data_IF_493859360441
#
_entry.id   IF_493859360441
#
_cell.length_a   1.000
_cell.length_b   1.000
_cell.length_c   1.000
_cell.angle_alpha   90.00
_cell.angle_beta   90.00
_cell.angle_gamma   90.00
#
_symmetry.space_group_name_H-M   'P 1'
#
loop_
_entity.id
_entity.type
_entity.pdbx_description
1 polymer ?
#
# COMPACT_ATOMS: atom_id res chain seq x y z
N UNK A 1 20.31 7.59 31.59
CA UNK A 1 20.33 6.19 31.02
C UNK A 1 19.85 6.75 29.64
N UNK A 2 21.24 6.81 28.60
CA UNK A 2 21.34 6.88 27.28
C UNK A 2 21.18 6.16 26.45
N UNK A 3 20.23 5.89 25.56
CA UNK A 3 20.12 4.97 24.89
C UNK A 3 20.81 5.48 23.29
N UNK A 4 21.81 5.14 22.59
CA UNK A 4 22.76 4.76 21.56
C UNK A 4 22.20 4.13 20.61
N UNK A 5 22.62 4.21 19.47
CA UNK A 5 22.21 2.81 18.30
C UNK A 5 23.67 3.32 17.76
N UNK A 6 24.89 2.92 17.54
CA UNK A 6 25.83 2.60 16.46
C UNK A 6 25.28 1.38 15.67
N UNK A 7 24.92 1.61 14.86
CA UNK A 7 24.97 0.61 13.60
C UNK A 7 25.02 1.25 12.28
N UNK A 8 26.12 1.80 11.81
CA UNK A 8 26.24 2.15 10.34
C UNK A 8 27.21 1.50 10.38
N UNK A 9 26.76 0.03 9.21
CA UNK A 9 27.75 -0.78 8.30
C UNK A 9 27.69 -0.38 6.96
N UNK A 10 28.59 -0.17 6.05
CA UNK A 10 28.53 0.52 4.75
C UNK A 10 27.95 -0.32 3.52
N UNK A 11 26.83 -0.18 3.58
CA UNK A 11 27.09 -0.95 1.82
C UNK A 11 26.55 0.70 0.84
N UNK A 12 27.65 0.53 0.02
CA UNK A 12 27.59 1.05 -1.12
C UNK A 12 26.72 1.35 -2.19
N UNK A 13 26.40 1.81 -2.58
CA UNK A 13 25.19 1.62 -3.69
C UNK A 13 25.63 0.97 -4.78
N UNK A 14 25.64 0.10 -5.69
CA UNK A 14 25.09 -0.34 -6.84
C UNK A 14 23.54 0.64 -7.28
N UNK A 15 24.03 1.90 -7.48
CA UNK A 15 22.66 2.62 -8.53
C UNK A 15 22.78 2.22 -9.93
N UNK A 16 21.73 1.40 -9.89
CA UNK A 16 20.62 1.52 -11.50
C UNK A 16 19.64 2.29 -11.08
N UNK A 17 20.14 3.67 -11.51
CA UNK A 17 18.96 4.50 -11.26
C UNK A 17 17.94 3.98 -12.32
N UNK A 18 17.10 3.76 -12.38
CA UNK A 18 15.48 3.32 -13.38
C UNK A 18 15.25 4.80 -13.79
N UNK A 19 16.29 4.46 -15.59
CA UNK A 19 16.21 5.72 -16.09
C UNK A 19 15.13 5.82 -16.38
N UNK A 20 14.59 7.46 -16.45
CA UNK A 20 13.45 7.94 -16.33
C UNK A 20 12.77 7.66 -17.46
N UNK A 21 11.49 7.07 -17.48
CA UNK A 21 10.42 6.99 -18.88
C UNK A 21 10.45 8.36 -19.90
N UNK A 22 11.05 7.93 -21.27
CA UNK A 22 9.80 9.32 -22.09
C UNK A 22 8.52 9.38 -21.97
N UNK A 23 8.26 10.47 -21.74
CA UNK A 23 7.04 11.23 -21.83
C UNK A 23 6.37 10.54 -23.02
N UNK A 24 5.17 9.77 -22.81
CA UNK A 24 4.28 9.19 -24.21
C UNK A 24 4.93 8.28 -24.41
N UNK A 25 5.65 6.94 -24.01
CA UNK A 25 5.96 5.54 -24.19
C UNK A 25 4.62 4.84 -23.09
N UNK A 26 4.16 3.81 -24.10
CA UNK A 26 2.94 2.62 -23.23
C UNK A 26 3.42 2.50 -22.45
N UNK A 27 3.17 2.63 -21.42
CA UNK A 27 3.42 1.59 -20.36
C UNK A 27 2.78 0.49 -20.74
N UNK A 28 3.99 -0.71 -20.61
CA UNK A 28 3.82 -2.43 -20.34
C UNK A 28 2.67 -2.67 -19.70
N UNK A 29 1.43 -3.82 -20.42
CA UNK A 29 0.69 -4.49 -19.84
C UNK A 29 1.36 -5.25 -18.61
N UNK A 30 0.85 -5.59 -17.63
CA UNK A 30 1.46 -6.29 -16.39
C UNK A 30 -0.09 -7.29 -15.88
N UNK A 31 0.48 -8.37 -15.75
CA UNK A 31 -0.59 -9.30 -15.21
C UNK A 31 -0.14 -9.87 -13.79
N UNK A 32 -1.18 -9.53 -12.41
CA UNK A 32 -1.13 -10.20 -11.62
C UNK A 32 -1.83 -11.77 -11.24
N UNK A 33 -1.41 -12.14 -10.10
CA UNK A 33 -2.15 -13.42 -9.17
C UNK A 33 -2.62 -13.32 -7.94
N UNK A 34 -4.44 -12.98 -8.22
CA UNK A 34 -4.73 -13.26 -6.71
C UNK A 34 -4.83 -14.32 -5.90
N UNK A 35 -3.89 -14.41 -4.96
CA UNK A 35 -3.95 -16.24 -4.14
C UNK A 35 -4.40 -15.33 -2.62
N UNK A 36 -5.04 -16.42 -2.43
CA UNK A 36 -5.95 -16.26 -0.44
C UNK A 36 -4.97 -17.17 0.44
N UNK A 37 -5.14 -18.12 -0.02
CA UNK A 37 -4.91 -19.65 1.06
C UNK A 37 -3.81 -20.35 0.34
N UNK A 38 -2.95 -21.05 1.45
CA UNK A 38 -2.45 -21.95 1.65
C UNK A 38 -2.18 -22.71 2.73
N UNK A 39 -1.91 -23.89 2.90
CA UNK A 39 -1.82 -24.96 4.64
C UNK A 39 -0.95 -24.73 5.11
N UNK A 40 0.79 -24.38 4.87
CA UNK A 40 1.84 -24.52 4.97
C UNK A 40 2.46 -22.99 4.64
N UNK A 41 3.52 -22.31 5.12
CA UNK A 41 4.85 -21.54 4.83
C UNK A 41 5.45 -22.02 3.60
N UNK A 42 5.58 -23.50 3.47
CA UNK A 42 6.05 -24.03 2.08
C UNK A 42 5.51 -23.80 1.01
N UNK A 43 3.96 -24.58 1.09
CA UNK A 43 2.98 -24.43 0.31
C UNK A 43 2.94 -22.77 -0.76
N UNK A 44 2.88 -22.08 0.26
CA UNK A 44 2.25 -20.35 0.21
C UNK A 44 3.92 -20.33 -0.72
N UNK A 45 5.24 -20.10 -0.04
CA UNK A 45 6.66 -20.12 -0.62
C UNK A 45 6.89 -20.48 -2.10
N UNK A 46 6.77 -22.03 -2.39
CA UNK A 46 6.00 -22.41 -3.99
C UNK A 46 5.33 -22.04 -4.95
N UNK A 47 3.95 -21.36 -4.49
CA UNK A 47 2.83 -20.78 -4.83
C UNK A 47 3.49 -19.93 -5.54
N UNK A 48 4.30 -18.96 -4.37
CA UNK A 48 5.13 -17.16 -5.30
C UNK A 48 5.97 -17.74 -5.97
N UNK A 49 6.61 -18.43 -5.82
CA UNK A 49 7.88 -18.83 -7.15
C UNK A 49 7.13 -19.43 -8.40
N UNK A 50 6.44 -20.42 -8.14
CA UNK A 50 5.84 -20.67 -9.69
C UNK A 50 4.90 -19.28 -10.21
N UNK A 51 3.86 -17.88 -9.54
CA UNK A 51 3.62 -16.85 -10.13
C UNK A 51 4.97 -16.56 -10.73
N UNK A 52 6.10 -15.94 -10.02
CA UNK A 52 7.57 -15.42 -10.20
C UNK A 52 7.65 -16.26 -11.62
N UNK A 53 8.11 -17.49 -11.87
CA UNK A 53 8.12 -18.60 -13.06
C UNK A 53 7.62 -18.81 -14.10
N UNK A 54 6.06 -18.42 -13.94
CA UNK A 54 5.30 -18.32 -15.00
C UNK A 54 5.51 -16.68 -15.59
N UNK A 55 5.99 -15.68 -15.28
CA UNK A 55 5.83 -14.21 -15.31
C UNK A 55 5.41 -13.12 -15.41
N UNK A 56 4.52 -14.14 -14.27
CA UNK A 56 3.45 -12.71 -13.59
C UNK A 56 4.40 -11.76 -12.83
N UNK A 57 3.75 -10.78 -12.97
CA UNK A 57 4.69 -9.78 -12.33
C UNK A 57 4.50 -9.23 -11.21
N UNK A 58 3.28 -9.57 -10.00
CA UNK A 58 2.56 -9.26 -9.24
C UNK A 58 1.38 -10.38 -8.48
N UNK A 59 2.13 -11.00 -7.51
CA UNK A 59 0.73 -11.33 -6.44
C UNK A 59 0.39 -10.60 -5.33
N UNK A 60 -0.89 -10.73 -5.57
CA UNK A 60 -1.77 -10.11 -4.47
C UNK A 60 -2.40 -10.84 -3.62
N UNK A 61 -2.91 -10.57 -2.74
CA UNK A 61 -3.95 -11.23 -1.58
C UNK A 61 -4.80 -10.64 -0.88
N UNK A 62 -5.95 -10.93 -1.12
CA UNK A 62 -7.33 -10.33 -0.51
C UNK A 62 -7.58 -10.28 1.24
N UNK A 63 -8.02 -9.23 1.95
CA UNK A 63 -8.05 -9.05 3.40
C UNK A 63 -9.51 -9.46 3.61
N UNK A 64 -9.61 -10.37 3.94
CA UNK A 64 -10.52 -11.29 4.61
C UNK A 64 -10.46 -12.05 5.91
N UNK A 65 -11.28 -12.05 6.93
CA UNK A 65 -11.10 -12.35 8.00
C UNK A 65 -11.31 -13.69 8.19
N UNK A 66 -12.00 -15.01 7.55
CA UNK A 66 -12.31 -16.43 7.35
C UNK A 66 -11.81 -16.81 6.17
N UNK A 67 -11.26 -16.94 5.02
CA UNK A 67 -10.94 -17.14 4.23
C UNK A 67 -9.85 -16.69 3.40
N UNK A 68 -9.19 -16.29 3.36
CA UNK A 68 -7.31 -15.50 3.56
C UNK A 68 -6.41 -16.08 4.66
N UNK A 69 -5.23 -15.96 4.43
CA UNK A 69 -3.97 -15.95 5.09
C UNK A 69 -4.09 -14.44 5.36
N UNK A 70 -3.81 -13.59 6.70
CA UNK A 70 -3.57 -12.15 6.65
C UNK A 70 -2.52 -11.97 5.68
N UNK A 71 -3.16 -10.74 5.05
CA UNK A 71 -2.50 -10.40 4.17
C UNK A 71 -0.85 -9.90 4.50
N UNK A 72 -0.26 -9.09 5.20
CA UNK A 72 1.22 -8.82 5.50
C UNK A 72 1.49 -9.36 6.08
N UNK A 73 1.38 -10.50 6.71
CA UNK A 73 2.57 -11.77 7.14
C UNK A 73 2.82 -12.55 5.90
N UNK A 74 1.70 -13.00 4.66
CA UNK A 74 1.96 -14.13 3.82
C UNK A 74 2.53 -13.05 2.44
N UNK A 75 2.55 -12.07 2.64
CA UNK A 75 3.25 -11.34 1.15
C UNK A 75 5.09 -10.84 2.03
N UNK A 76 4.92 -11.13 3.27
CA UNK A 76 6.09 -10.81 3.69
C UNK A 76 6.87 -12.02 3.37
N UNK A 77 6.35 -13.30 3.63
CA UNK A 77 6.84 -14.76 3.66
C UNK A 77 7.15 -15.13 1.43
N UNK A 78 5.68 -14.30 1.02
CA UNK A 78 6.26 -14.84 -0.44
C UNK A 78 7.25 -13.78 -1.17
N UNK A 79 7.60 -12.67 -0.60
CA UNK A 79 8.57 -11.54 -0.95
C UNK A 79 9.86 -12.05 -0.80
N UNK A 80 10.18 -12.78 0.80
CA UNK A 80 11.34 -13.19 0.80
C UNK A 80 11.58 -14.71 0.05
N UNK A 81 10.60 -15.76 -0.40
CA UNK A 81 10.90 -16.59 -1.09
C UNK A 81 11.20 -16.11 -2.79
N UNK A 82 11.02 -14.87 -3.31
CA UNK A 82 10.79 -14.51 -4.35
C UNK A 82 12.04 -13.48 -4.71
N UNK A 83 12.39 -13.12 -6.00
CA UNK A 83 13.35 -12.21 -6.62
C UNK A 83 13.19 -10.72 -7.02
N UNK A 84 12.23 -10.94 -7.93
CA UNK A 84 11.81 -10.22 -8.76
C UNK A 84 10.15 -9.91 -8.67
N UNK A 85 9.29 -11.03 -7.98
CA UNK A 85 8.05 -10.66 -8.11
C UNK A 85 7.22 -9.67 -7.43
N UNK A 86 6.64 -8.77 -8.09
CA UNK A 86 5.81 -7.76 -6.80
C UNK A 86 4.74 -8.10 -5.66
N UNK A 87 4.77 -7.60 -4.98
CA UNK A 87 3.46 -8.48 -3.48
C UNK A 87 2.72 -6.80 -3.61
N UNK A 88 1.36 -7.29 -3.28
CA UNK A 88 0.96 -6.28 -3.22
C UNK A 88 -0.62 -6.63 -2.17
N UNK A 89 -1.47 -5.80 -1.64
CA UNK A 89 -2.88 -5.86 -1.07
C UNK A 89 -3.88 -5.81 -2.07
N UNK A 90 -5.10 -6.89 -2.06
CA UNK A 90 -6.09 -6.76 -3.00
C UNK A 90 -7.54 -6.61 -2.41
N UNK A 91 -8.21 -5.35 -2.04
CA UNK A 91 -7.24 -4.68 -0.87
C UNK A 91 -7.53 -4.77 0.00
N UNK A 92 -6.46 -4.07 1.21
CA UNK A 92 -7.17 -4.21 2.79
C UNK A 92 -8.20 -3.52 3.14
N UNK A 93 -8.84 -3.94 3.82
CA UNK A 93 -9.90 -3.08 4.23
C UNK A 93 -9.17 -1.96 5.67
N UNK A 94 -9.88 -0.66 5.11
CA UNK A 94 -9.73 0.45 5.37
C UNK A 94 -9.63 0.14 7.45
N UNK A 95 -11.28 -0.11 7.45
CA UNK A 95 -11.37 -0.51 8.87
C UNK A 95 -10.83 -1.55 10.03
N UNK A 96 -9.77 -2.16 9.21
CA UNK A 96 -9.19 -3.40 10.40
C UNK A 96 -7.83 -3.12 10.88
N UNK A 97 -7.15 -2.09 10.30
CA UNK A 97 -6.18 -1.38 11.09
C UNK A 97 -6.04 0.02 11.19
N UNK A 98 -5.06 0.61 12.30
CA UNK A 98 -5.18 2.01 12.27
C UNK A 98 -3.89 2.73 11.00
N UNK A 99 -4.04 3.36 10.70
CA UNK A 99 -3.54 4.33 9.67
C UNK A 99 -1.77 4.16 10.05
N UNK A 100 -1.33 4.35 11.38
CA UNK A 100 -0.19 4.88 11.43
C UNK A 100 0.45 3.59 11.57
N UNK A 101 -0.21 2.02 12.23
CA UNK A 101 0.12 0.76 11.96
C UNK A 101 0.70 0.63 11.15
N UNK A 102 -0.50 0.56 10.24
CA UNK A 102 -0.57 0.08 8.75
C UNK A 102 0.62 0.85 7.80
N UNK A 103 1.01 1.88 8.34
CA UNK A 103 1.97 2.83 7.40
C UNK A 103 3.15 1.91 7.67
N UNK A 104 3.63 1.86 9.31
CA UNK A 104 4.79 0.68 9.70
C UNK A 104 4.73 -0.03 9.26
N UNK A 105 4.24 -1.21 9.00
CA UNK A 105 4.24 -2.53 8.35
C UNK A 105 4.49 -2.38 6.90
N UNK A 106 3.56 -1.35 6.38
CA UNK A 106 3.87 -1.25 5.02
C UNK A 106 5.15 -0.53 4.77
N UNK A 107 5.66 0.36 5.01
CA UNK A 107 7.28 0.50 5.05
C UNK A 107 8.20 -0.36 5.29
N UNK A 108 7.76 -1.50 6.23
CA UNK A 108 8.49 -2.89 6.67
C UNK A 108 8.64 -3.72 5.72
N UNK A 109 7.35 -4.31 5.09
CA UNK A 109 7.28 -4.87 3.88
C UNK A 109 7.64 -4.56 2.58
N UNK A 110 7.95 -2.97 2.43
CA UNK A 110 8.64 -2.48 1.14
C UNK A 110 10.51 -2.29 1.42
N UNK A 111 10.67 -2.32 2.86
CA UNK A 111 11.90 -2.71 2.70
C UNK A 111 12.32 -4.14 2.94
N UNK A 112 11.67 -5.27 3.26
CA UNK A 112 11.80 -6.83 3.16
C UNK A 112 12.12 -7.19 1.88
N UNK A 113 11.10 -6.34 1.64
CA UNK A 113 10.44 -6.97 -0.20
C UNK A 113 11.71 -6.31 -1.43
N UNK A 114 12.81 -5.52 -1.13
CA UNK A 114 13.60 -4.47 -1.92
C UNK A 114 12.77 -3.26 -2.35
N UNK A 115 11.55 -3.28 -2.27
CA UNK A 115 11.04 -1.62 -2.74
C UNK A 115 10.10 -2.26 -3.87
N UNK A 116 9.48 -3.93 -3.55
CA UNK A 116 8.81 -4.71 -4.98
C UNK A 116 7.00 -4.64 -4.11
N UNK A 117 6.77 -3.77 -3.07
CA UNK A 117 5.25 -3.70 -2.48
C UNK A 117 4.65 -2.69 -3.14
N UNK A 118 3.00 -3.47 -3.36
CA UNK A 118 1.99 -2.13 -3.62
C UNK A 118 1.28 -1.93 -2.61
N UNK A 119 1.02 -1.60 -2.17
CA UNK A 119 -0.71 -0.86 -1.19
C UNK A 119 -1.50 -0.96 -1.74
N UNK A 120 -2.93 -1.74 -2.26
CA UNK A 120 -3.88 -2.03 -2.36
C UNK A 120 -4.59 -1.54 -0.98
N UNK A 121 -5.63 -0.46 -1.17
CA UNK A 121 -6.54 -0.21 -0.09
C UNK A 121 -7.92 0.53 -0.42
N UNK A 122 -9.16 -0.27 0.55
CA UNK A 122 -10.29 0.35 0.28
C UNK A 122 -11.30 0.39 1.07
N UNK A 123 -12.44 0.98 0.95
CA UNK A 123 -13.17 1.52 2.13
C UNK A 123 -14.23 0.00 3.06
N UNK A 124 -13.52 -1.06 1.90
CA UNK A 124 -14.59 -1.96 2.11
C UNK A 124 -15.92 -2.76 1.73
N UNK A 125 -15.77 -3.54 1.40
CA UNK A 125 -16.60 -4.14 0.23
C UNK A 125 -18.09 -4.44 0.88
N UNK A 126 -19.36 -4.25 0.46
CA UNK A 126 -20.49 -3.66 0.61
C UNK A 126 -20.97 -5.24 1.67
N UNK A 127 -20.81 -6.37 1.61
CA UNK A 127 -20.54 -7.58 2.07
C UNK A 127 -19.90 -8.01 3.51
N UNK A 128 -19.09 -6.88 3.42
CA UNK A 128 -17.82 -6.92 4.41
C UNK A 128 -18.59 -6.81 6.50
N UNK A 129 -20.22 -6.71 6.35
CA UNK A 129 -20.78 -6.37 7.18
C UNK A 129 -20.47 -7.39 8.88
N UNK A 130 -20.51 -8.87 8.11
CA UNK A 130 -20.09 -10.04 9.15
C UNK A 130 -18.62 -9.91 9.63
N UNK A 131 -17.26 -9.38 8.85
CA UNK A 131 -16.43 -9.42 8.86
C UNK A 131 -16.39 -7.82 10.29
N UNK A 132 -16.61 -6.87 9.99
CA UNK A 132 -16.91 -6.06 10.71
C UNK A 132 -17.50 -6.25 11.98
N UNK A 133 -18.70 -6.84 12.34
CA UNK A 133 -19.19 -7.42 13.61
C UNK A 133 -18.29 -8.87 14.32
N UNK A 134 -17.38 -9.21 13.47
CA UNK A 134 -15.99 -9.76 14.07
C UNK A 134 -15.69 -9.05 15.03
N UNK A 135 -15.00 -8.00 14.64
CA UNK A 135 -14.34 -6.83 14.82
C UNK A 135 -14.76 -6.01 16.35
N UNK A 136 -15.62 -6.26 16.64
CA UNK A 136 -16.88 -5.32 17.11
C UNK A 136 -17.49 -3.76 16.93
N UNK A 137 -16.97 -3.64 14.89
CA UNK A 137 -17.39 -2.71 14.74
C UNK A 137 -18.83 -2.24 14.12
N UNK A 138 -19.32 -0.70 13.73
CA UNK A 138 -20.11 -1.04 13.36
C UNK A 138 -20.56 -0.87 11.87
N UNK A 139 -20.67 -1.42 10.97
CA UNK A 139 -20.81 -1.64 9.47
C UNK A 139 -21.39 -0.18 8.99
N UNK A 140 -20.78 0.99 9.30
CA UNK A 140 -21.19 2.52 8.45
C UNK A 140 -21.84 2.63 7.39
N UNK A 141 -22.55 3.68 7.07
CA UNK A 141 -22.95 4.05 5.66
C UNK A 141 -21.47 3.71 4.47
N UNK A 142 -21.88 3.53 3.59
CA UNK A 142 -20.20 3.99 2.08
C UNK A 142 -20.05 5.26 2.38
N UNK A 143 -20.48 6.13 2.27
CA UNK A 143 -20.43 7.50 2.78
C UNK A 143 -19.24 7.96 3.85
N UNK A 144 -19.60 7.42 5.12
CA UNK A 144 -18.57 7.54 6.29
C UNK A 144 -17.48 6.83 6.23
N UNK A 145 -17.54 5.56 5.25
CA UNK A 145 -16.56 4.99 5.25
C UNK A 145 -15.20 5.30 4.18
N UNK A 146 -15.84 5.75 2.65
CA UNK A 146 -15.04 6.57 1.96
C UNK A 146 -14.32 7.73 2.47
N UNK A 147 -15.19 8.55 3.68
CA UNK A 147 -14.49 9.78 3.92
C UNK A 147 -13.22 9.53 5.21
N UNK A 148 -13.85 8.65 5.76
CA UNK A 148 -12.73 7.55 6.75
C UNK A 148 -11.28 6.93 5.93
N UNK A 149 -11.86 6.40 4.87
CA UNK A 149 -10.45 6.19 3.97
C UNK A 149 -9.90 7.46 3.37
N UNK A 150 -10.22 8.38 2.86
CA UNK A 150 -9.95 9.81 2.91
C UNK A 150 -8.67 10.40 3.88
N UNK A 151 -9.24 10.38 5.35
CA UNK A 151 -8.35 10.65 6.34
C UNK A 151 -6.73 9.83 6.75
N UNK A 152 -7.29 8.81 6.52
CA UNK A 152 -6.30 7.07 6.55
C UNK A 152 -5.58 7.60 5.10
N UNK A 153 -6.04 7.58 3.73
CA UNK A 153 -4.58 7.96 2.96
C UNK A 153 -3.72 9.31 3.33
N UNK A 154 -4.50 10.64 3.83
CA UNK A 154 -3.80 11.53 4.36
C UNK A 154 -2.53 10.85 5.27
N UNK A 155 -2.80 10.13 6.26
CA UNK A 155 -1.92 9.80 7.52
C UNK A 155 -0.75 9.16 6.54
N UNK A 156 -0.92 8.29 6.15
CA UNK A 156 -0.32 6.82 5.47
C UNK A 156 0.84 7.72 4.49
N UNK A 157 -0.17 8.67 3.61
CA UNK A 157 1.12 9.19 2.77
C UNK A 157 2.01 10.04 3.43
N UNK A 158 1.59 10.66 4.38
CA UNK A 158 2.89 11.79 5.21
C UNK A 158 3.67 11.03 5.94
N UNK A 159 2.93 9.66 6.76
CA UNK A 159 3.98 8.76 7.45
C UNK A 159 4.93 7.91 6.38
N UNK A 160 4.13 7.44 4.91
CA UNK A 160 5.39 6.85 4.42
C UNK A 160 6.27 7.50 3.82
N UNK A 161 6.10 9.00 3.53
CA UNK A 161 7.12 10.04 2.54
C UNK A 161 7.89 10.45 3.84
N UNK A 162 8.16 9.86 5.30
CA UNK A 162 9.21 10.32 6.51
C UNK A 162 8.71 11.58 7.27
N UNK A 163 7.60 11.83 6.97
CA UNK A 163 7.08 13.15 7.62
C UNK A 163 6.52 12.75 8.78
N UNK A 164 6.76 13.64 9.70
CA UNK A 164 6.03 13.61 11.19
C UNK A 164 4.45 14.51 11.13
N UNK A 165 3.38 13.99 11.03
CA UNK A 165 2.23 13.41 11.10
C UNK A 165 1.47 13.76 12.32
N UNK A 166 0.77 15.03 12.51
CA UNK A 166 -0.19 15.39 13.22
C UNK A 166 -1.80 15.77 12.85
N UNK A 167 -2.78 14.76 13.04
CA UNK A 167 -3.84 15.15 12.68
C UNK A 167 -5.39 14.73 13.15
N UNK A 168 -6.37 15.65 13.48
CA UNK A 168 -7.47 15.74 14.32
C UNK A 168 -8.66 15.50 13.41
N UNK A 169 -8.74 14.28 12.78
CA UNK A 169 -9.79 14.10 11.64
C UNK A 169 -11.22 13.65 12.72
N UNK A 170 -12.36 13.57 11.89
CA UNK A 170 -13.40 12.75 12.54
C UNK A 170 -13.75 11.29 12.65
N UNK A 171 -12.58 10.24 12.28
CA UNK A 171 -11.99 8.75 12.16
C UNK A 171 -10.96 9.13 13.03
N UNK A 172 -10.12 9.76 13.19
CA UNK A 172 -8.29 9.33 13.64
C UNK A 172 -8.32 10.34 14.24
N UNK A 173 -7.30 10.70 15.39
CA UNK A 173 -6.52 11.47 16.02
C UNK A 173 -5.20 11.23 16.45
N UNK A 174 -4.36 11.39 15.70
CA UNK A 174 -2.53 11.38 15.54
C UNK A 174 -2.45 12.52 16.07
N UNK A 175 -1.17 12.13 17.04
CA UNK A 175 -0.38 12.99 17.40
C UNK A 175 1.06 13.27 17.11
N UNK A 176 1.47 13.66 16.32
CA UNK A 176 3.29 13.96 16.76
C UNK A 176 3.83 12.51 15.92
N UNK A 177 3.30 11.63 15.10
CA UNK A 177 3.01 10.77 15.28
C UNK A 177 4.39 10.56 13.61
N UNK A 178 5.34 9.74 13.86
CA UNK A 178 6.31 8.92 13.14
C UNK A 178 6.84 7.55 12.70
N UNK A 179 7.08 7.14 11.94
CA UNK A 179 7.28 5.68 11.97
C UNK A 179 8.54 5.11 11.49
N UNK A 180 9.17 3.95 12.14
CA UNK A 180 10.46 3.49 11.47
C UNK A 180 10.47 1.88 11.16
N UNK A 181 10.86 1.02 10.36
CA UNK A 181 11.68 2.10 9.06
C UNK A 181 10.99 2.78 8.27
N UNK A 182 11.40 3.56 6.95
CA UNK A 182 11.10 4.33 6.39
C UNK A 182 11.58 3.11 5.15
N UNK A 183 10.29 3.30 3.66
CA UNK A 183 10.52 2.74 2.89
C UNK A 183 11.56 2.90 1.64
N UNK A 184 11.43 1.87 1.12
CA UNK A 184 12.63 1.60 -0.03
C UNK A 184 12.73 3.13 -1.55
N UNK A 185 11.18 2.67 -1.83
CA UNK A 185 10.61 3.02 -3.28
C UNK A 185 10.29 4.73 -2.41
N UNK A 186 10.44 5.86 -3.03
CA UNK A 186 10.55 6.72 -3.44
C UNK A 186 9.59 7.45 -4.69
N UNK A 187 8.65 8.75 -4.00
CA UNK A 187 8.35 8.96 -2.35
C UNK A 187 7.64 8.11 -1.37
N UNK A 188 7.11 6.94 -2.15
CA UNK A 188 6.84 6.29 -1.26
C UNK A 188 6.33 5.00 -2.34
N UNK A 189 5.47 3.47 -0.97
CA UNK A 189 5.08 2.43 -2.26
C UNK A 189 4.14 3.00 -2.80
N UNK A 190 3.61 2.60 -3.92
CA UNK A 190 2.82 2.69 -4.70
C UNK A 190 1.34 2.46 -3.89
N UNK A 191 0.08 3.36 -3.97
CA UNK A 191 -0.58 3.39 -3.11
C UNK A 191 -1.77 2.56 -4.42
N UNK A 192 -2.83 1.95 -4.38
CA UNK A 192 -3.57 1.68 -5.29
C UNK A 192 -5.06 1.42 -4.36
N UNK A 193 -6.07 2.80 -4.79
CA UNK A 193 -7.26 2.64 -3.97
C UNK A 193 -8.28 2.34 -4.70
N UNK A 194 -8.88 0.91 -4.31
CA UNK A 194 -10.11 0.41 -4.65
C UNK A 194 -11.24 1.43 -4.77
N UNK A 195 -12.84 1.36 -5.12
CA UNK A 195 -13.62 2.05 -5.08
C UNK A 195 -14.61 1.76 -5.81
N UNK A 196 -15.80 1.22 -5.65
CA UNK A 196 -17.17 1.48 -6.46
C UNK A 196 -18.10 2.55 -6.09
N UNK A 197 -18.21 3.38 -6.66
CA UNK A 197 -18.81 4.80 -6.48
C UNK A 197 -18.08 5.66 -7.28
N UNK A 198 -19.30 6.17 -8.02
CA UNK A 198 -18.95 7.66 -8.61
C UNK A 198 -18.09 8.59 -7.98
N UNK A 199 -18.13 8.79 -6.95
CA UNK A 199 -17.52 9.64 -5.94
C UNK A 199 -15.80 9.58 -5.69
N UNK A 200 -15.89 7.97 -6.57
CA UNK A 200 -13.67 7.77 -5.52
C UNK A 200 -13.54 8.01 -7.11
N UNK A 201 -13.97 7.87 -8.16
CA UNK A 201 -13.75 8.46 -9.38
C UNK A 201 -12.77 9.45 -9.81
N UNK A 202 -13.90 10.54 -9.13
CA UNK A 202 -13.60 12.23 -9.41
C UNK A 202 -12.30 12.78 -8.90
N UNK A 203 -11.58 12.10 -7.66
CA UNK A 203 -10.60 12.57 -7.04
C UNK A 203 -9.37 12.20 -7.42
N UNK A 204 -9.10 10.76 -8.55
CA UNK A 204 -7.87 10.51 -8.82
C UNK A 204 -7.47 11.10 -10.61
N UNK A 205 -8.16 11.71 -10.95
CA UNK A 205 -8.15 12.20 -12.21
C UNK A 205 -7.62 13.59 -12.80
N UNK A 206 -7.62 14.60 -11.36
CA UNK A 206 -7.26 16.27 -11.35
C UNK A 206 -5.89 16.44 -11.18
N UNK A 207 -4.52 16.30 -12.28
CA UNK A 207 -3.68 16.57 -12.55
C UNK A 207 -4.21 18.46 -13.02
N UNK A 208 -4.44 19.44 -12.18
CA UNK A 208 -4.63 20.56 -12.80
C UNK A 208 -3.51 20.87 -12.75
N UNK A 209 -3.00 21.29 -14.12
CA UNK A 209 -1.82 21.70 -14.62
C UNK A 209 -2.45 23.46 -14.47
N UNK A 210 -1.47 24.30 -13.91
CA UNK A 210 -1.99 25.57 -14.52
C UNK A 210 -2.06 26.13 -15.58
N UNK A 211 -3.26 26.89 -16.01
CA UNK A 211 -3.26 27.53 -16.87
C UNK A 211 -2.29 28.34 -17.22
N UNK A 212 -1.58 28.23 -18.46
CA UNK A 212 -0.95 29.22 -19.01
C UNK A 212 -1.66 30.42 -19.78
N UNK A 213 -1.46 31.23 -19.13
CA UNK A 213 -2.19 32.75 -19.68
C UNK A 213 -1.45 33.25 -21.06
N UNK A 214 -1.71 32.95 -21.68
CA UNK A 214 -0.77 33.52 -23.00
C UNK A 214 -2.06 34.22 -23.68
N UNK A 215 -2.96 35.35 -22.96
CA UNK A 215 -2.76 36.71 -23.78
C UNK A 215 -1.78 37.69 -24.83
N UNK A 216 -2.21 36.75 -26.04
CA UNK A 216 -1.87 37.83 -27.68
C UNK A 216 -2.58 39.42 -27.22
N UNK A 217 -2.10 40.40 -27.33
CA UNK A 217 -2.45 41.45 -27.63
C UNK A 217 -1.40 42.08 -27.51
N UNK A 218 -1.21 43.22 -29.22
CA UNK A 218 -0.27 43.70 -30.20
C UNK A 218 1.15 43.91 -30.18
#
# INVERSE_FOLDING_TARGET
MRYAPEYMENVHPLSTAGAARRPGAPRPFRFGVVAASARSGEEWASKARQVESLGYTTLVIPDGLNYTLSPLPALAAAAAATRALRVGTYVLVNDFRHPVLLAKEAATLDVLSGGRFELGIGAGRPDAAAENRMLGRAFDSGAVRVARLAESLGILKGLLAGQTVTASGSSYSVNEARISPLPVQQPRPPILVAGSGRQLLGSTCCVRQPANDSSRSS
#
